data_IF_612286994158
#
_entry.id   IF_612286994158
#
_cell.length_a   1.000
_cell.length_b   1.000
_cell.length_c   1.000
_cell.angle_alpha   90.00
_cell.angle_beta   90.00
_cell.angle_gamma   90.00
#
_symmetry.space_group_name_H-M   'P 1'
#
loop_
_entity.id
_entity.type
_entity.pdbx_description
1 polymer ?
#
# COMPACT_ATOMS: atom_id res chain seq x y z
N UNK A 1 -2.27 -1.21 16.98
CA UNK A 1 -3.62 -1.07 16.09
C UNK A 1 -3.38 -1.21 14.40
N UNK A 2 -3.26 -2.64 13.97
CA UNK A 2 -3.06 -3.27 12.66
C UNK A 2 -3.53 -2.64 11.59
N UNK A 3 -4.81 -1.51 11.28
CA UNK A 3 -4.92 -0.89 10.23
C UNK A 3 -3.94 0.08 10.07
N UNK A 4 -3.28 0.92 11.00
CA UNK A 4 -2.13 1.60 10.65
C UNK A 4 -0.83 0.98 10.12
N UNK A 5 -1.09 -0.15 10.71
CA UNK A 5 0.40 -0.76 10.06
C UNK A 5 0.54 -1.05 8.44
N UNK A 6 -0.58 -1.13 7.58
CA UNK A 6 -1.14 -1.07 6.36
C UNK A 6 -0.59 -0.11 5.70
N UNK A 7 -1.73 1.39 6.17
CA UNK A 7 -0.68 2.23 6.03
C UNK A 7 0.19 2.66 5.60
N UNK A 8 1.11 2.16 6.41
CA UNK A 8 2.86 2.34 6.22
C UNK A 8 3.58 1.13 5.44
N UNK A 9 2.96 -0.21 5.21
CA UNK A 9 3.40 -1.33 4.40
C UNK A 9 3.62 -0.93 3.24
N UNK A 10 2.31 -0.63 2.27
CA UNK A 10 1.80 -0.31 1.29
C UNK A 10 2.53 0.65 0.66
N UNK A 11 2.71 2.06 1.04
CA UNK A 11 3.91 3.05 0.80
C UNK A 11 5.17 2.09 0.37
N UNK A 12 5.80 1.64 1.44
CA UNK A 12 7.11 1.35 1.53
C UNK A 12 7.43 -0.03 0.41
N UNK A 13 6.51 -1.17 0.32
CA UNK A 13 6.58 -1.99 -0.39
C UNK A 13 5.96 -1.68 -2.01
N UNK A 14 5.01 -0.81 -2.45
CA UNK A 14 5.24 0.01 -3.65
C UNK A 14 6.38 0.50 -4.54
N UNK A 15 6.90 1.24 -3.57
CA UNK A 15 7.91 2.36 -3.71
C UNK A 15 9.26 1.69 -3.40
N UNK A 16 9.41 -0.17 -2.97
CA UNK A 16 10.53 -0.83 -2.88
C UNK A 16 11.01 -0.99 -4.45
N UNK A 17 12.71 -0.74 -4.54
CA UNK A 17 13.52 -1.24 -6.56
C UNK A 17 12.91 -2.52 -6.44
N UNK A 18 12.77 -3.00 -7.47
CA UNK A 18 12.20 -4.45 -7.93
C UNK A 18 10.96 -4.95 -7.51
N UNK A 19 10.22 -3.79 -6.57
CA UNK A 19 9.06 -4.54 -6.21
C UNK A 19 8.00 -5.71 -7.00
N UNK A 20 7.21 -6.59 -6.70
CA UNK A 20 6.28 -7.24 -7.77
C UNK A 20 5.21 -6.66 -8.08
N UNK A 21 4.74 -5.47 -7.42
CA UNK A 21 3.63 -4.83 -7.54
C UNK A 21 3.48 -4.01 -8.53
N UNK A 22 4.11 -3.63 -9.89
CA UNK A 22 3.83 -3.43 -10.35
C UNK A 22 4.28 -1.49 -10.35
N UNK A 23 3.86 -0.60 -11.48
CA UNK A 23 3.69 0.38 -11.28
C UNK A 23 3.58 1.41 -10.07
N UNK A 24 4.60 2.03 -9.58
CA UNK A 24 4.32 2.68 -8.05
C UNK A 24 3.49 3.31 -7.87
N UNK A 25 3.37 4.28 -8.32
CA UNK A 25 1.64 5.47 -8.16
C UNK A 25 0.07 4.44 -8.53
N UNK A 26 0.27 3.79 -9.25
CA UNK A 26 -0.77 2.46 -9.44
C UNK A 26 -1.15 2.27 -8.16
N UNK A 27 0.49 1.09 -7.67
CA UNK A 27 -0.11 0.01 -6.46
C UNK A 27 0.02 1.23 -5.21
N UNK A 28 0.20 2.30 -4.86
CA UNK A 28 -0.03 3.37 -4.15
C UNK A 28 -1.38 3.69 -4.02
N UNK A 29 -2.00 3.95 -5.38
CA UNK A 29 -3.35 4.06 -5.11
C UNK A 29 -4.73 3.37 -4.85
N UNK A 30 -4.13 1.90 -5.62
CA UNK A 30 -5.10 1.00 -5.07
C UNK A 30 -5.06 0.63 -4.10
N UNK A 31 -3.53 -0.01 -3.33
CA UNK A 31 -3.09 -0.40 -2.20
C UNK A 31 -3.35 0.62 -0.74
N UNK A 32 -3.29 1.71 -1.17
CA UNK A 32 -3.85 2.64 0.12
C UNK A 32 -5.01 2.80 0.07
N UNK A 33 -5.95 3.09 -1.05
CA UNK A 33 -7.20 2.87 -0.97
C UNK A 33 -8.14 1.67 -0.22
N UNK A 34 -7.39 0.66 -0.50
CA UNK A 34 -7.87 -0.79 -0.09
C UNK A 34 -8.01 -0.72 1.65
N UNK A 35 -6.25 -0.51 1.89
CA UNK A 35 -6.36 -0.79 3.19
C UNK A 35 -6.98 0.56 3.85
N UNK A 36 -7.61 1.91 3.80
CA UNK A 36 -8.17 2.58 4.44
C UNK A 36 -9.45 1.84 4.58
N UNK A 37 -10.36 1.14 3.68
CA UNK A 37 -11.73 1.02 3.38
C UNK A 37 -11.48 -0.28 3.96
N UNK A 38 -10.62 -0.87 4.04
CA UNK A 38 -10.48 -2.64 4.72
C UNK A 38 -10.59 -2.61 6.29
N UNK A 39 -10.18 -1.21 7.03
CA UNK A 39 -10.42 -0.69 8.39
C UNK A 39 -11.55 -0.02 8.80
N UNK A 40 -12.51 0.40 8.07
CA UNK A 40 -13.61 0.70 7.84
C UNK A 40 -14.61 -0.66 8.69
#
# INVERSE_FOLDING_TARGET
>A
NLGNLLLIIVPAICQEKGSPFGDPSVCERYGLSYASLSMA
#
